data_IF_553495923278
#
_entry.id   IF_553495923278
#
_cell.length_a   1.000
_cell.length_b   1.000
_cell.length_c   1.000
_cell.angle_alpha   90.00
_cell.angle_beta   90.00
_cell.angle_gamma   90.00
#
_symmetry.space_group_name_H-M   'P 1'
#
loop_
_entity.id
_entity.type
_entity.pdbx_description
1 polymer ?
#
# COMPACT_ATOMS: atom_id res chain seq x y z
N UNK A 1 14.38 2.99 -17.19
CA UNK A 1 12.89 2.87 -17.73
C UNK A 1 12.88 4.15 -18.84
N UNK A 2 13.77 5.23 -18.67
CA UNK A 2 13.50 6.14 -19.50
C UNK A 2 14.09 6.43 -20.58
N UNK A 3 15.22 5.19 -20.57
CA UNK A 3 16.63 5.53 -21.98
C UNK A 3 16.45 5.16 -23.49
N UNK A 4 15.22 4.82 -23.62
CA UNK A 4 14.55 4.72 -24.74
C UNK A 4 14.07 5.87 -25.42
N UNK A 5 13.86 7.11 -24.78
CA UNK A 5 13.61 8.34 -25.06
C UNK A 5 14.85 9.27 -25.14
N UNK A 6 15.73 8.88 -24.32
CA UNK A 6 16.94 9.51 -24.14
C UNK A 6 17.83 9.14 -25.52
N UNK A 7 17.52 8.08 -25.84
CA UNK A 7 18.25 7.61 -26.73
C UNK A 7 17.96 7.75 -28.32
N UNK A 8 16.43 7.75 -27.77
CA UNK A 8 15.95 8.55 -29.11
C UNK A 8 15.63 10.24 -29.75
N UNK A 9 15.55 10.99 -28.74
CA UNK A 9 16.51 12.15 -28.40
C UNK A 9 17.65 12.29 -28.74
N UNK A 10 18.92 11.71 -28.20
CA UNK A 10 20.23 11.76 -28.60
C UNK A 10 20.09 11.12 -30.06
N UNK A 11 19.81 10.59 -31.04
CA UNK A 11 19.72 9.69 -32.27
C UNK A 11 18.93 11.19 -33.33
N UNK A 12 17.90 11.89 -32.80
CA UNK A 12 17.89 12.82 -33.42
C UNK A 12 18.62 13.86 -33.57
N UNK A 13 19.33 14.23 -32.32
CA UNK A 13 20.18 15.33 -32.40
C UNK A 13 21.74 14.81 -33.15
N UNK A 14 21.82 13.04 -33.47
CA UNK A 14 22.99 12.59 -33.44
C UNK A 14 24.37 13.04 -32.63
N UNK A 15 24.18 12.96 -31.33
CA UNK A 15 24.18 12.76 -30.09
C UNK A 15 24.65 11.03 -29.23
N UNK A 16 24.31 10.44 -30.19
CA UNK A 16 24.34 9.07 -29.56
C UNK A 16 25.35 8.52 -28.97
N UNK A 17 26.79 8.53 -29.63
CA UNK A 17 28.10 8.02 -29.68
C UNK A 17 28.34 8.91 -28.34
N UNK A 18 28.67 10.59 -28.37
CA UNK A 18 28.46 11.42 -27.54
C UNK A 18 28.20 11.19 -26.02
N UNK A 19 26.90 10.77 -25.97
CA UNK A 19 26.33 10.62 -24.33
C UNK A 19 25.98 9.08 -24.10
N UNK A 20 26.26 8.17 -25.13
CA UNK A 20 25.53 6.61 -24.55
C UNK A 20 27.39 5.80 -25.42
N UNK A 21 28.28 6.11 -25.75
CA UNK A 21 29.93 5.83 -26.29
C UNK A 21 28.82 4.54 -27.60
N UNK A 22 27.99 4.64 -27.78
CA UNK A 22 27.45 3.71 -29.05
C UNK A 22 27.58 4.38 -30.26
N UNK A 23 28.36 3.75 -31.04
CA UNK A 23 29.05 4.27 -32.20
C UNK A 23 27.54 3.80 -33.63
N UNK A 24 27.13 4.69 -33.85
CA UNK A 24 26.37 4.22 -34.94
C UNK A 24 26.77 5.08 -36.22
N UNK A 25 27.09 4.60 -37.59
CA UNK A 25 27.46 4.76 -38.36
C UNK A 25 26.59 6.02 -39.08
N UNK A 26 25.21 5.47 -39.32
CA UNK A 26 24.12 6.58 -39.65
C UNK A 26 24.21 8.23 -39.15
N UNK A 27 24.94 8.25 -38.03
CA UNK A 27 25.23 9.66 -37.46
C UNK A 27 26.47 10.25 -38.15
N UNK A 28 26.79 9.62 -38.28
CA UNK A 28 28.50 10.09 -38.74
C UNK A 28 28.83 11.17 -40.24
N UNK A 29 27.62 11.51 -40.98
CA UNK A 29 27.50 12.22 -41.99
C UNK A 29 25.96 12.59 -42.15
N UNK A 30 25.73 13.63 -43.57
CA UNK A 30 24.67 14.06 -43.98
C UNK A 30 23.81 13.28 -44.95
N UNK A 31 23.08 12.37 -44.42
CA UNK A 31 21.95 11.33 -45.69
C UNK A 31 21.73 12.67 -46.55
N UNK A 32 21.73 12.50 -47.91
CA UNK A 32 21.76 12.87 -49.16
C UNK A 32 20.61 12.35 -49.68
N UNK A 33 19.28 12.08 -49.66
CA UNK A 33 18.27 11.85 -50.49
C UNK A 33 17.73 12.50 -51.44
N UNK A 34 17.82 11.74 -53.01
CA UNK A 34 17.55 12.37 -53.69
C UNK A 34 15.82 12.12 -53.88
N UNK A 35 15.16 11.36 -53.38
CA UNK A 35 13.97 11.61 -53.88
C UNK A 35 13.17 11.86 -52.68
N UNK A 36 11.74 12.55 -52.48
CA UNK A 36 10.85 13.06 -51.66
C UNK A 36 10.19 11.82 -50.79
N UNK A 37 9.63 11.09 -51.45
CA UNK A 37 9.30 9.58 -51.00
C UNK A 37 10.41 8.78 -49.77
N UNK A 38 11.78 8.92 -50.30
CA UNK A 38 12.28 8.44 -49.04
C UNK A 38 12.63 8.97 -47.44
N UNK A 39 12.13 9.93 -47.97
CA UNK A 39 11.64 11.12 -46.09
C UNK A 39 10.75 10.43 -45.57
N UNK A 40 10.06 9.87 -46.09
CA UNK A 40 8.77 8.83 -45.45
C UNK A 40 9.08 7.43 -45.03
N UNK A 41 10.09 7.22 -45.52
CA UNK A 41 10.51 5.57 -45.16
C UNK A 41 12.04 5.77 -44.18
N UNK A 42 12.03 5.06 -43.14
CA UNK A 42 12.99 4.99 -42.28
C UNK A 42 13.86 4.06 -43.08
N UNK A 43 15.34 4.59 -42.94
CA UNK A 43 16.19 4.78 -43.48
C UNK A 43 16.55 3.33 -42.58
N UNK A 44 17.08 1.96 -43.55
CA UNK A 44 18.12 0.39 -43.17
C UNK A 44 19.33 0.59 -42.71
N UNK A 45 19.38 0.09 -41.86
CA UNK A 45 21.07 0.49 -40.96
C UNK A 45 21.62 -0.51 -42.11
N UNK A 46 23.14 0.20 -43.07
CA UNK A 46 23.63 -0.63 -43.60
C UNK A 46 24.80 -1.41 -42.71
N UNK A 47 24.33 -2.43 -43.19
CA UNK A 47 25.64 -3.71 -42.29
C UNK A 47 27.25 -3.50 -43.41
N UNK A 48 28.10 -3.36 -42.77
CA UNK A 48 29.12 -3.37 -43.14
C UNK A 48 29.66 -5.24 -44.04
N UNK A 49 28.84 -4.58 -45.10
CA UNK A 49 29.79 -6.02 -46.34
C UNK A 49 29.05 -6.01 -47.64
N UNK A 50 27.70 -5.40 -47.46
CA UNK A 50 27.21 -5.09 -49.26
C UNK A 50 27.57 -4.18 -49.87
N UNK A 51 28.15 -4.04 -50.60
CA UNK A 51 28.10 -2.72 -52.07
C UNK A 51 27.19 -3.46 -52.93
N UNK A 52 25.95 -2.97 -52.62
CA UNK A 52 24.54 -2.58 -53.86
C UNK A 52 25.08 -1.61 -53.80
N UNK A 53 25.39 -0.95 -55.08
CA UNK A 53 26.05 0.06 -55.89
C UNK A 53 24.56 0.82 -55.83
N UNK A 54 23.40 1.49 -55.08
CA UNK A 54 22.00 2.22 -55.07
C UNK A 54 21.92 3.12 -53.75
N UNK A 55 22.23 4.44 -54.49
CA UNK A 55 21.47 5.38 -54.05
C UNK A 55 21.78 5.84 -52.20
N UNK A 56 22.60 5.57 -51.64
CA UNK A 56 22.81 6.77 -49.98
C UNK A 56 24.23 7.05 -50.22
N UNK A 57 24.70 8.30 -50.64
CA UNK A 57 25.54 8.88 -50.52
C UNK A 57 25.91 9.56 -49.30
N UNK A 58 26.08 8.82 -48.15
CA UNK A 58 26.47 9.45 -47.07
C UNK A 58 27.76 10.73 -46.88
N UNK A 59 27.67 11.89 -46.85
CA UNK A 59 28.56 12.88 -46.94
C UNK A 59 29.26 12.88 -45.29
N UNK A 60 30.32 12.98 -45.53
CA UNK A 60 31.05 13.29 -43.54
C UNK A 60 30.95 14.15 -43.57
N UNK A 61 30.27 14.69 -42.65
CA UNK A 61 29.99 16.05 -41.78
C UNK A 61 30.57 16.26 -40.08
N UNK A 62 30.75 17.49 -39.73
CA UNK A 62 31.72 17.25 -38.37
C UNK A 62 32.92 16.62 -38.42
N UNK A 63 33.31 16.61 -37.06
CA UNK A 63 34.18 16.50 -36.55
C UNK A 63 35.09 14.74 -35.30
N UNK A 64 36.03 14.40 -35.86
CA UNK A 64 36.21 13.31 -34.92
C UNK A 64 36.95 13.53 -33.59
N UNK A 65 36.44 13.55 -32.49
CA UNK A 65 37.65 14.00 -31.52
C UNK A 65 37.98 13.52 -30.13
N UNK A 66 38.89 13.30 -29.38
CA UNK A 66 39.17 13.04 -28.20
C UNK A 66 38.30 13.95 -27.36
N UNK A 67 37.66 13.17 -26.73
CA UNK A 67 36.58 13.65 -25.26
C UNK A 67 37.30 12.93 -24.23
N UNK A 68 37.55 13.72 -23.04
CA UNK A 68 37.50 12.98 -21.79
C UNK A 68 36.44 11.83 -21.59
N UNK A 69 37.11 10.49 -21.10
CA UNK A 69 36.49 9.51 -20.30
C UNK A 69 35.36 9.94 -19.62
N UNK A 70 36.17 10.48 -18.50
CA UNK A 70 35.79 10.79 -17.10
C UNK A 70 35.92 12.42 -16.66
N UNK A 71 34.85 12.88 -15.56
CA UNK A 71 34.94 14.33 -15.16
C UNK A 71 36.30 14.69 -14.72
N UNK A 72 36.76 13.21 -13.75
CA UNK A 72 38.05 13.15 -13.25
C UNK A 72 39.07 14.06 -13.61
N UNK A 73 39.59 13.76 -14.66
CA UNK A 73 40.25 14.42 -15.80
C UNK A 73 40.65 15.39 -15.85
N UNK A 74 41.68 16.11 -14.94
CA UNK A 74 42.33 17.58 -14.96
C UNK A 74 43.07 17.79 -15.67
N UNK A 75 42.47 18.67 -16.74
CA UNK A 75 43.36 19.37 -18.39
C UNK A 75 43.94 20.69 -17.46
N UNK A 76 44.96 20.69 -17.87
CA UNK A 76 45.88 21.73 -17.66
C UNK A 76 45.53 23.07 -18.52
N UNK A 77 45.56 24.32 -17.66
CA UNK A 77 45.10 25.32 -18.12
C UNK A 77 45.48 25.69 -19.31
N UNK A 78 44.39 26.24 -20.19
CA UNK A 78 45.05 26.17 -21.69
C UNK A 78 44.96 25.60 -22.59
N UNK A 79 44.74 24.20 -22.34
CA UNK A 79 44.37 23.53 -22.97
C UNK A 79 43.26 22.97 -23.94
N UNK A 80 42.78 22.67 -24.80
CA UNK A 80 41.47 22.74 -25.48
C UNK A 80 40.75 21.07 -24.97
N UNK A 81 39.99 20.89 -24.54
CA UNK A 81 39.27 19.67 -23.87
C UNK A 81 38.67 18.77 -25.08
N UNK A 82 38.90 19.30 -26.08
CA UNK A 82 38.43 18.39 -27.41
C UNK A 82 39.25 18.77 -28.34
N UNK A 83 40.39 17.37 -28.66
CA UNK A 83 41.92 17.16 -29.38
C UNK A 83 40.92 16.68 -30.55
N UNK A 84 41.17 17.18 -31.48
CA UNK A 84 40.64 16.73 -33.30
C UNK A 84 41.83 15.84 -33.84
N UNK A 85 41.02 14.47 -34.46
CA UNK A 85 41.35 12.99 -34.88
C UNK A 85 41.05 12.61 -36.04
N UNK A 86 41.61 11.92 -36.49
CA UNK A 86 41.38 11.26 -37.61
C UNK A 86 40.62 10.07 -37.04
N UNK A 87 39.41 9.18 -38.20
CA UNK A 87 38.67 8.34 -38.09
C UNK A 87 38.89 6.97 -37.03
N UNK A 88 40.48 7.00 -37.67
CA UNK A 88 41.81 6.02 -37.21
C UNK A 88 42.48 6.40 -35.83
N UNK A 89 41.15 7.18 -34.87
CA UNK A 89 41.62 7.63 -33.59
C UNK A 89 43.52 8.06 -33.24
N UNK A 90 43.77 9.01 -34.91
CA UNK A 90 45.00 9.90 -35.18
C UNK A 90 44.94 10.99 -34.93
N UNK A 91 46.20 11.72 -33.86
CA UNK A 91 46.17 13.33 -34.16
C UNK A 91 46.51 13.63 -35.44
N UNK A 92 45.57 15.06 -35.69
CA UNK A 92 45.80 15.67 -37.08
C UNK A 92 46.73 17.03 -36.89
N UNK A 93 47.20 17.23 -35.71
CA UNK A 93 48.07 18.46 -35.16
C UNK A 93 49.46 17.98 -35.02
N UNK A 94 49.76 16.83 -35.98
CA UNK A 94 51.10 16.42 -36.60
C UNK A 94 52.52 16.49 -35.31
N UNK A 95 51.46 16.36 -33.45
CA UNK A 95 52.83 16.39 -32.34
C UNK A 95 52.26 14.77 -32.19
N UNK A 96 53.86 14.19 -31.83
CA UNK A 96 53.65 12.84 -31.38
C UNK A 96 52.96 12.68 -30.37
N UNK A 97 51.63 11.26 -30.61
CA UNK A 97 51.11 10.87 -29.54
C UNK A 97 51.79 10.02 -28.76
N UNK A 98 51.40 10.73 -27.30
CA UNK A 98 52.13 9.61 -25.99
C UNK A 98 50.98 8.96 -25.49
N UNK A 99 51.31 7.55 -25.14
CA UNK A 99 50.12 7.02 -24.26
C UNK A 99 49.23 7.58 -23.16
N UNK A 100 50.29 7.59 -22.44
CA UNK A 100 49.29 8.57 -20.98
C UNK A 100 49.73 9.92 -21.12
N UNK A 101 49.85 10.77 -22.22
CA UNK A 101 49.93 11.88 -22.41
C UNK A 101 48.89 13.04 -22.23
N UNK A 102 48.44 14.34 -22.12
CA UNK A 102 47.17 15.12 -22.22
C UNK A 102 46.72 14.92 -23.57
N UNK A 103 45.65 14.09 -23.72
CA UNK A 103 45.10 13.58 -24.92
C UNK A 103 45.16 12.40 -25.51
N UNK A 104 46.25 11.65 -24.30
CA UNK A 104 46.82 10.36 -24.78
C UNK A 104 45.81 9.33 -25.32
N UNK A 105 46.34 8.06 -25.94
CA UNK A 105 46.05 7.10 -27.05
C UNK A 105 45.48 6.39 -25.64
N UNK A 106 45.11 6.24 -23.88
CA UNK A 106 44.80 5.93 -23.32
C UNK A 106 43.10 5.36 -23.04
N UNK A 107 42.57 4.41 -23.59
CA UNK A 107 41.45 4.30 -23.90
C UNK A 107 39.89 4.60 -22.28
N UNK A 108 41.13 4.44 -21.06
CA UNK A 108 39.98 5.12 -19.83
C UNK A 108 40.31 6.54 -19.73
N UNK A 109 40.90 7.18 -20.09
CA UNK A 109 41.10 8.59 -19.72
C UNK A 109 40.65 9.50 -21.01
N UNK A 110 40.98 8.74 -22.57
CA UNK A 110 40.32 9.82 -23.64
C UNK A 110 39.65 8.43 -24.60
N UNK A 111 38.47 9.11 -24.90
CA UNK A 111 37.39 8.16 -25.95
C UNK A 111 37.66 9.23 -27.18
N UNK A 112 37.58 8.32 -28.48
CA UNK A 112 36.89 8.58 -29.82
C UNK A 112 35.96 8.81 -30.01
N UNK A 113 35.22 10.49 -29.90
CA UNK A 113 33.83 9.94 -30.42
C UNK A 113 33.04 11.31 -31.46
N UNK A 114 32.53 11.20 -31.95
CA UNK A 114 32.34 12.22 -33.28
C UNK A 114 31.28 13.07 -32.87
N UNK A 115 31.75 14.56 -33.29
CA UNK A 115 31.25 15.58 -33.19
C UNK A 115 29.98 16.29 -34.21
N UNK A 116 28.70 16.40 -34.30
CA UNK A 116 28.36 16.65 -35.34
C UNK A 116 28.43 18.36 -35.44
N UNK A 117 28.68 18.99 -36.47
CA UNK A 117 28.16 20.51 -37.09
C UNK A 117 27.01 21.30 -35.89
N UNK A 118 27.73 22.19 -35.25
CA UNK A 118 26.73 23.09 -34.43
C UNK A 118 26.71 22.15 -33.22
N UNK A 119 27.49 21.41 -32.95
CA UNK A 119 27.46 20.46 -31.40
C UNK A 119 26.86 21.15 -29.94
N UNK A 120 27.46 22.42 -29.67
CA UNK A 120 27.01 23.69 -29.08
C UNK A 120 24.94 23.84 -28.90
N UNK A 121 24.76 23.69 -29.91
CA UNK A 121 23.04 24.36 -30.36
C UNK A 121 22.53 22.62 -29.77
N UNK A 122 23.29 21.73 -30.54
CA UNK A 122 22.28 19.94 -30.29
C UNK A 122 22.48 19.86 -29.14
N UNK A 123 23.59 19.64 -27.93
CA UNK A 123 23.66 19.48 -26.72
C UNK A 123 22.78 19.93 -25.90
N UNK A 124 22.85 21.31 -26.02
CA UNK A 124 22.08 22.80 -25.26
C UNK A 124 20.25 21.99 -25.66
N UNK A 125 19.89 21.47 -26.45
CA UNK A 125 18.85 21.09 -27.34
C UNK A 125 18.14 19.96 -26.92
N UNK A 126 19.42 18.96 -26.29
CA UNK A 126 19.09 17.69 -25.55
C UNK A 126 19.05 18.26 -24.36
N UNK A 127 19.89 19.10 -23.31
CA UNK A 127 19.75 19.34 -22.33
C UNK A 127 18.34 20.21 -21.89
N UNK A 128 17.72 21.25 -22.83
CA UNK A 128 16.46 21.08 -22.66
C UNK A 128 15.31 20.38 -22.81
N UNK A 129 15.50 19.19 -23.66
CA UNK A 129 14.64 18.22 -24.06
C UNK A 129 14.49 17.61 -22.43
N UNK A 130 15.54 17.25 -22.16
CA UNK A 130 15.61 16.43 -20.67
C UNK A 130 14.64 16.86 -19.37
N UNK A 131 15.09 18.63 -19.75
CA UNK A 131 14.25 19.26 -18.75
C UNK A 131 12.78 19.09 -18.93
N UNK A 132 12.38 19.39 -20.04
CA UNK A 132 11.05 19.27 -20.59
C UNK A 132 10.33 18.26 -20.49
N UNK A 133 11.29 16.99 -20.81
CA UNK A 133 10.63 15.64 -20.69
C UNK A 133 10.39 15.60 -18.73
N UNK A 134 11.26 15.97 -17.88
CA UNK A 134 11.22 16.05 -16.27
C UNK A 134 10.26 16.78 -16.29
N UNK A 135 9.93 18.60 -16.54
CA UNK A 135 9.02 19.38 -15.87
C UNK A 135 7.25 18.63 -16.81
N UNK A 136 7.53 18.02 -18.16
CA UNK A 136 6.42 17.54 -18.44
C UNK A 136 5.29 15.72 -17.78
N UNK A 137 6.07 15.43 -17.41
CA UNK A 137 5.85 13.90 -16.61
C UNK A 137 5.08 14.63 -15.57
N UNK A 138 6.48 15.35 -14.24
CA UNK A 138 5.91 15.79 -13.05
C UNK A 138 4.79 16.32 -13.05
N UNK A 139 4.20 17.19 -13.77
CA UNK A 139 3.29 18.01 -14.66
C UNK A 139 2.29 17.18 -14.70
N UNK A 140 2.20 15.88 -15.71
CA UNK A 140 1.55 14.92 -15.71
C UNK A 140 1.12 14.53 -14.59
N UNK A 141 2.00 13.90 -13.77
CA UNK A 141 1.21 12.70 -12.50
C UNK A 141 0.92 13.66 -11.35
N UNK A 142 0.98 14.83 -11.26
CA UNK A 142 0.77 15.70 -10.14
C UNK A 142 -0.78 16.45 -10.79
N UNK A 143 0.10 17.28 -11.62
CA UNK A 143 -1.69 18.51 -11.79
C UNK A 143 -2.94 17.98 -12.40
N UNK A 144 -2.55 17.16 -13.81
CA UNK A 144 -3.52 16.35 -14.65
C UNK A 144 -4.54 15.37 -13.08
N UNK A 145 -3.92 14.75 -12.03
CA UNK A 145 -4.94 14.01 -11.62
C UNK A 145 -5.48 15.07 -10.75
N UNK A 146 -4.71 15.83 -10.25
CA UNK A 146 -5.36 16.99 -9.45
C UNK A 146 -6.57 17.73 -9.56
N UNK A 147 -6.07 18.54 -11.12
CA UNK A 147 -7.37 18.66 -11.81
C UNK A 147 -8.77 17.87 -12.40
N UNK A 148 -8.97 16.76 -12.60
CA UNK A 148 -9.61 15.95 -12.92
C UNK A 148 -10.26 15.28 -11.49
N UNK A 149 -9.44 15.31 -10.60
CA UNK A 149 -10.17 15.02 -9.26
C UNK A 149 -10.85 15.79 -8.68
N UNK A 150 -10.68 17.35 -8.89
CA UNK A 150 -11.35 18.74 -8.66
C UNK A 150 -12.66 18.70 -9.42
N UNK A 151 -12.39 18.02 -10.91
CA UNK A 151 -13.53 18.16 -11.40
C UNK A 151 -14.75 17.19 -10.50
N UNK A 152 -14.17 15.93 -10.43
CA UNK A 152 -14.91 14.81 -9.93
C UNK A 152 -15.85 15.53 -8.96
N UNK A 153 -14.95 16.02 -7.82
CA UNK A 153 -15.39 16.18 -6.49
C UNK A 153 -16.09 17.25 -6.24
N UNK A 154 -16.11 18.28 -7.56
CA UNK A 154 -16.98 19.37 -7.34
C UNK A 154 -18.43 18.66 -8.40
N UNK A 155 -18.66 17.80 -8.18
CA UNK A 155 -19.79 16.88 -9.05
C UNK A 155 -20.51 16.01 -7.73
N UNK A 156 -19.74 15.85 -7.40
CA UNK A 156 -20.49 14.51 -6.34
C UNK A 156 -20.29 15.35 -4.89
N UNK A 157 -20.11 16.20 -4.72
CA UNK A 157 -20.14 16.68 -3.35
C UNK A 157 -20.66 18.02 -3.38
N UNK A 158 -21.56 18.29 -2.37
CA UNK A 158 -22.44 19.56 -1.81
C UNK A 158 -21.39 20.87 -1.80
N UNK A 159 -21.59 22.01 -2.68
CA UNK A 159 -20.83 23.27 -2.51
C UNK A 159 -20.54 23.95 -1.13
N UNK A 160 -20.92 23.26 0.04
CA UNK A 160 -20.82 23.67 1.63
C UNK A 160 -19.61 22.94 2.11
N UNK A 161 -19.39 22.08 1.77
CA UNK A 161 -18.00 21.48 2.34
C UNK A 161 -16.25 21.46 1.58
N UNK A 162 -15.90 22.27 2.70
CA UNK A 162 -14.03 22.74 2.01
C UNK A 162 -13.31 21.67 1.42
N UNK A 163 -13.19 21.89 0.55
CA UNK A 163 -12.64 20.85 -0.65
C UNK A 163 -10.86 20.69 -0.32
N UNK A 164 -10.63 19.44 0.18
CA UNK A 164 -9.47 19.60 0.64
C UNK A 164 -8.23 18.86 -1.16
N UNK A 165 -7.21 19.61 -1.18
CA UNK A 165 -6.47 19.04 -2.71
C UNK A 165 -5.99 17.84 -2.54
N UNK A 166 -5.61 16.85 -0.93
CA UNK A 166 -5.08 15.95 -1.12
C UNK A 166 -6.34 14.80 -1.61
N UNK A 167 -7.45 15.09 -0.87
CA UNK A 167 -8.26 14.05 -1.67
C UNK A 167 -8.68 14.38 -3.05
N UNK A 168 -8.91 15.52 -3.52
CA UNK A 168 -8.72 15.58 -4.74
C UNK A 168 -8.05 14.70 -5.67
N UNK A 169 -6.50 15.23 -6.16
CA UNK A 169 -5.30 14.54 -5.89
C UNK A 169 -5.27 13.16 -6.57
N UNK A 170 -6.08 12.20 -4.49
CA UNK A 170 -5.85 10.79 -4.43
C UNK A 170 -7.38 10.33 -5.49
N UNK A 171 -8.36 10.91 -5.45
CA UNK A 171 -9.74 10.56 -6.25
C UNK A 171 -8.92 10.33 -8.24
N UNK A 172 -8.40 11.39 -8.22
CA UNK A 172 -8.08 11.72 -9.48
C UNK A 172 -6.78 10.56 -9.85
N UNK A 173 -5.67 10.27 -9.46
CA UNK A 173 -4.96 9.23 -9.21
C UNK A 173 -5.42 8.08 -9.58
N UNK A 174 -6.12 7.34 -8.57
CA UNK A 174 -6.85 6.35 -8.65
C UNK A 174 -7.86 6.09 -9.80
N UNK A 175 -8.29 7.14 -10.10
CA UNK A 175 -9.38 7.31 -11.74
C UNK A 175 -8.51 6.78 -12.96
N UNK A 176 -7.59 7.84 -13.01
CA UNK A 176 -7.14 7.84 -14.09
C UNK A 176 -5.86 6.84 -14.27
N UNK A 177 -5.27 6.16 -13.18
CA UNK A 177 -4.21 5.10 -12.82
C UNK A 177 -4.81 3.68 -13.17
N UNK A 178 -6.15 3.26 -13.06
CA UNK A 178 -6.89 2.73 -13.23
C UNK A 178 -7.65 2.55 -14.74
N UNK A 179 -7.69 3.75 -15.44
CA UNK A 179 -8.15 3.67 -16.48
C UNK A 179 -7.00 3.69 -17.60
N UNK A 180 -6.03 3.71 -17.18
CA UNK A 180 -4.43 4.00 -17.89
C UNK A 180 -4.22 2.30 -17.87
N UNK A 181 -3.89 1.72 -16.07
CA UNK A 181 -4.13 0.34 -16.17
C UNK A 181 -4.84 -0.71 -17.14
N UNK A 182 -6.29 -0.49 -17.28
CA UNK A 182 -7.58 -1.30 -17.90
C UNK A 182 -6.71 -0.63 -19.25
N UNK A 183 -6.20 0.21 -19.87
CA UNK A 183 -6.30 0.86 -21.53
C UNK A 183 -4.93 -0.22 -22.03
N UNK A 184 -3.69 -0.04 -21.02
CA UNK A 184 -2.96 -0.93 -21.33
C UNK A 184 -2.95 -2.50 -21.70
N UNK A 185 -4.21 -3.11 -20.63
CA UNK A 185 -4.19 -4.03 -20.56
C UNK A 185 -5.58 -4.73 -21.44
N UNK A 186 -5.82 -4.14 -22.13
CA UNK A 186 -7.64 -3.96 -22.41
C UNK A 186 -7.11 -4.82 -23.61
N UNK A 187 -6.23 -4.77 -24.54
CA UNK A 187 -6.43 -5.90 -25.69
C UNK A 187 -6.14 -7.30 -24.88
N UNK A 188 -4.90 -7.69 -24.20
CA UNK A 188 -5.31 -8.61 -23.32
C UNK A 188 -6.27 -9.21 -22.75
N UNK A 189 -6.75 -8.65 -21.95
CA UNK A 189 -8.09 -8.51 -21.25
C UNK A 189 -9.15 -8.85 -22.08
N UNK A 190 -9.55 -7.95 -23.38
CA UNK A 190 -10.73 -8.25 -24.58
C UNK A 190 -10.28 -10.27 -25.13
N UNK A 191 -9.00 -10.14 -25.53
CA UNK A 191 -8.92 -11.54 -26.32
C UNK A 191 -8.76 -12.55 -25.25
N UNK A 192 -8.57 -12.46 -23.89
CA UNK A 192 -9.15 -13.77 -22.81
C UNK A 192 -10.41 -14.21 -22.86
N UNK A 193 -11.52 -12.67 -22.77
CA UNK A 193 -12.70 -12.39 -22.82
C UNK A 193 -13.27 -12.76 -23.94
N UNK A 194 -12.64 -12.88 -25.23
CA UNK A 194 -13.04 -13.01 -26.39
C UNK A 194 -13.18 -14.77 -26.31
N UNK A 195 -12.47 -15.15 -26.22
CA UNK A 195 -11.96 -16.55 -25.53
C UNK A 195 -12.64 -17.56 -24.47
N UNK A 196 -13.07 -16.60 -23.80
CA UNK A 196 -13.69 -16.97 -22.64
C UNK A 196 -15.40 -17.29 -23.18
N UNK A 197 -15.92 -16.26 -24.25
CA UNK A 197 -17.13 -15.74 -24.58
C UNK A 197 -16.96 -17.03 -26.04
N UNK A 198 -16.22 -17.56 -26.98
CA UNK A 198 -15.89 -18.63 -28.06
C UNK A 198 -15.89 -19.93 -27.04
N UNK A 199 -17.33 -20.51 -26.48
CA UNK A 199 -17.31 -21.39 -26.62
C UNK A 199 -18.42 -22.11 -27.52
N UNK A 200 -17.88 -22.70 -28.25
CA UNK A 200 -18.51 -23.95 -29.45
C UNK A 200 -19.90 -24.47 -28.56
N UNK A 201 -21.31 -24.00 -29.30
CA UNK A 201 -22.26 -25.10 -29.43
C UNK A 201 -22.91 -25.62 -28.67
N UNK A 202 -22.88 -25.70 -27.16
CA UNK A 202 -23.09 -26.83 -25.89
C UNK A 202 -24.35 -25.34 -25.07
N UNK A 203 -25.09 -26.22 -25.13
CA UNK A 203 -26.70 -26.19 -24.59
C UNK A 203 -26.37 -24.78 -23.34
N UNK A 204 -27.51 -24.02 -23.51
CA UNK A 204 -27.47 -22.90 -22.37
C UNK A 204 -27.56 -22.94 -20.59
N UNK A 205 -27.93 -23.96 -20.35
CA UNK A 205 -27.49 -24.59 -19.43
C UNK A 205 -26.48 -24.68 -18.46
N UNK A 206 -25.32 -25.14 -19.14
CA UNK A 206 -24.03 -25.05 -19.14
C UNK A 206 -23.48 -23.39 -18.79
N UNK A 207 -23.97 -22.54 -20.00
CA UNK A 207 -23.57 -21.11 -19.57
C UNK A 207 -24.05 -20.31 -18.48
N UNK A 208 -25.67 -21.11 -18.03
CA UNK A 208 -26.08 -20.74 -16.87
C UNK A 208 -25.25 -21.02 -15.67
N UNK A 209 -25.05 -22.18 -15.38
CA UNK A 209 -24.03 -22.98 -14.47
C UNK A 209 -22.89 -22.40 -14.14
N UNK A 210 -22.06 -21.54 -15.56
CA UNK A 210 -20.97 -21.28 -15.15
C UNK A 210 -20.96 -19.86 -14.69
N UNK A 211 -22.09 -18.98 -15.25
CA UNK A 211 -22.47 -17.56 -14.83
C UNK A 211 -22.48 -17.52 -13.36
N UNK A 212 -23.66 -18.25 -12.86
CA UNK A 212 -24.08 -18.81 -11.75
C UNK A 212 -22.81 -18.96 -10.58
N UNK A 213 -21.65 -19.60 -10.74
CA UNK A 213 -20.36 -19.94 -10.20
C UNK A 213 -19.98 -18.75 -9.92
N UNK A 214 -19.45 -17.72 -11.30
CA UNK A 214 -19.07 -16.64 -11.54
C UNK A 214 -19.34 -15.26 -10.54
N UNK A 215 -20.89 -15.05 -10.60
CA UNK A 215 -21.28 -13.97 -10.28
C UNK A 215 -21.48 -14.38 -8.62
N UNK A 216 -21.62 -15.42 -7.69
CA UNK A 216 -21.46 -16.29 -6.84
C UNK A 216 -20.10 -16.17 -5.92
N UNK A 217 -18.96 -16.30 -6.99
CA UNK A 217 -17.79 -15.81 -6.59
C UNK A 217 -16.99 -14.16 -6.11
N UNK A 218 -17.58 -13.39 -7.38
CA UNK A 218 -18.31 -12.54 -7.34
C UNK A 218 -18.53 -11.42 -6.06
N UNK A 219 -19.84 -12.12 -5.97
CA UNK A 219 -20.55 -11.65 -4.80
C UNK A 219 -19.56 -11.64 -3.30
N UNK A 220 -19.09 -12.68 -3.23
CA UNK A 220 -18.31 -13.48 -1.99
C UNK A 220 -17.07 -12.57 -1.50
N UNK A 221 -16.26 -12.01 -3.28
CA UNK A 221 -15.17 -11.44 -2.81
C UNK A 221 -15.44 -10.05 -2.49
N UNK A 222 -17.33 -9.37 -2.93
CA UNK A 222 -17.63 -7.71 -2.64
C UNK A 222 -18.09 -7.74 -1.35
N UNK A 223 -18.65 -9.23 -0.73
CA UNK A 223 -19.36 -9.18 0.52
C UNK A 223 -17.94 -9.05 1.54
N UNK A 224 -16.86 -9.99 1.31
CA UNK A 224 -16.13 -9.89 2.44
C UNK A 224 -15.41 -9.06 2.36
N UNK A 225 -14.58 -8.30 1.45
CA UNK A 225 -14.21 -6.75 1.65
C UNK A 225 -14.69 -5.59 1.91
N UNK A 226 -16.20 -5.77 1.45
CA UNK A 226 -17.14 -4.54 1.63
C UNK A 226 -17.38 -4.87 3.43
N UNK A 227 -17.70 -5.73 4.23
CA UNK A 227 -17.24 -5.81 5.47
C UNK A 227 -16.45 -5.44 5.91
N UNK A 228 -15.17 -5.71 5.47
CA UNK A 228 -14.00 -5.90 6.52
C UNK A 228 -13.30 -4.29 6.33
N UNK A 229 -13.80 -3.54 5.09
CA UNK A 229 -13.33 -2.18 4.25
C UNK A 229 -14.30 -1.29 4.74
N UNK A 230 -15.51 -1.50 4.83
CA UNK A 230 -16.72 -0.55 5.10
C UNK A 230 -17.23 -1.09 6.73
N UNK A 231 -17.85 -1.89 6.34
CA UNK A 231 -19.20 -1.91 7.78
C UNK A 231 -18.57 -2.40 9.02
N UNK A 232 -17.04 -2.86 9.46
CA UNK A 232 -16.14 -3.26 10.44
C UNK A 232 -15.77 -1.75 10.62
N UNK A 233 -15.12 -1.25 10.14
CA UNK A 233 -14.12 0.17 10.46
C UNK A 233 -15.19 1.14 10.68
N UNK A 234 -16.53 1.14 10.21
CA UNK A 234 -17.19 2.20 10.25
C UNK A 234 -17.99 1.99 11.89
N UNK A 235 -18.20 0.83 11.98
CA UNK A 235 -18.96 0.28 12.95
C UNK A 235 -17.80 0.30 14.56
N UNK A 236 -16.56 0.05 14.34
CA UNK A 236 -15.84 0.20 15.58
C UNK A 236 -15.01 1.78 15.70
N UNK A 237 -14.82 2.64 14.20
CA UNK A 237 -14.60 3.79 14.52
C UNK A 237 -16.21 4.32 15.26
N UNK A 238 -17.59 4.24 14.84
CA UNK A 238 -18.37 5.11 15.90
C UNK A 238 -18.40 4.64 17.28
N UNK A 239 -18.17 2.95 17.91
CA UNK A 239 -17.78 2.98 19.17
C UNK A 239 -16.87 3.65 19.81
N UNK A 240 -15.67 3.81 19.08
CA UNK A 240 -14.50 5.00 19.92
C UNK A 240 -15.34 6.37 19.76
N UNK A 241 -16.29 6.51 18.96
CA UNK A 241 -16.50 8.30 18.76
C UNK A 241 -17.97 8.34 20.17
N UNK A 242 -18.46 7.37 20.09
CA UNK A 242 -19.35 7.66 21.27
C UNK A 242 -18.87 7.16 22.59
N UNK A 243 -18.16 6.47 22.60
CA UNK A 243 -17.41 6.27 24.08
C UNK A 243 -16.21 6.45 24.68
N UNK A 244 -15.58 7.13 23.92
CA UNK A 244 -14.51 8.05 23.96
C UNK A 244 -14.50 9.52 23.45
N UNK A 245 -14.77 9.53 22.41
CA UNK A 245 -14.21 11.29 21.89
C UNK A 245 -15.27 12.20 22.02
N UNK A 246 -16.43 11.91 21.85
CA UNK A 246 -17.67 12.76 21.96
C UNK A 246 -18.05 12.96 23.39
N UNK A 247 -17.66 11.89 24.59
CA UNK A 247 -17.97 12.33 26.07
C UNK A 247 -16.63 13.41 26.35
N UNK A 248 -14.82 13.20 26.02
CA UNK A 248 -14.11 13.79 25.84
C UNK A 248 -13.94 14.95 25.76
N UNK A 249 -14.52 15.17 24.50
CA UNK A 249 -14.44 16.60 23.52
C UNK A 249 -15.95 16.97 24.47
N UNK A 250 -16.84 16.63 24.90
CA UNK A 250 -18.36 17.15 25.76
C UNK A 250 -17.54 18.07 27.19
N UNK A 251 -16.70 17.45 27.66
CA UNK A 251 -15.90 18.05 29.24
C UNK A 251 -14.44 18.34 28.80
N UNK A 252 -13.95 18.37 27.52
CA UNK A 252 -12.61 19.51 27.37
C UNK A 252 -13.15 20.99 26.80
N UNK A 253 -13.87 20.92 25.67
CA UNK A 253 -14.31 21.97 25.34
C UNK A 253 -15.60 22.77 25.35
N UNK A 254 -15.40 23.76 25.41
CA UNK A 254 -16.36 24.74 25.71
C UNK A 254 -18.03 24.62 25.07
N UNK A 255 -18.89 24.93 25.75
CA UNK A 255 -20.28 24.48 24.88
C UNK A 255 -20.53 25.39 23.47
N UNK A 256 -19.73 26.19 22.80
CA UNK A 256 -19.72 26.73 21.80
C UNK A 256 -19.66 26.24 20.18
N UNK A 257 -18.75 25.21 20.34
CA UNK A 257 -18.00 24.40 19.53
C UNK A 257 -19.42 23.19 19.28
N UNK A 258 -19.91 22.77 17.90
CA UNK A 258 -20.67 21.83 17.67
C UNK A 258 -19.46 20.78 17.51
N UNK A 259 -19.55 19.88 18.15
CA UNK A 259 -18.73 18.47 17.35
C UNK A 259 -19.58 18.28 16.33
N UNK A 260 -18.28 18.16 15.10
CA UNK A 260 -18.69 17.83 13.79
C UNK A 260 -18.08 16.39 13.52
N UNK A 261 -18.57 15.40 13.83
CA UNK A 261 -18.55 14.04 13.00
C UNK A 261 -18.11 13.54 11.63
N UNK A 262 -16.56 14.10 11.28
CA UNK A 262 -16.07 14.20 10.06
C UNK A 262 -16.22 12.15 9.49
N UNK A 263 -16.89 12.10 9.22
CA UNK A 263 -17.10 10.54 8.36
C UNK A 263 -15.73 9.85 7.92
N UNK A 264 -15.96 10.59 6.92
CA UNK A 264 -13.91 10.15 6.25
C UNK A 264 -13.06 9.69 7.07
N UNK A 265 -12.68 10.85 8.15
CA UNK A 265 -11.74 10.83 8.57
C UNK A 265 -12.01 9.62 10.21
N UNK A 266 -13.14 9.82 10.02
CA UNK A 266 -13.69 8.47 11.43
C UNK A 266 -13.46 7.37 10.68
N UNK A 267 -13.84 7.26 9.68
CA UNK A 267 -13.51 5.84 8.96
C UNK A 267 -12.26 5.19 8.56
N UNK A 268 -11.34 6.15 8.90
CA UNK A 268 -9.95 5.80 8.42
C UNK A 268 -9.72 5.55 9.80
N UNK A 269 -9.65 5.62 10.75
CA UNK A 269 -9.35 5.11 12.60
C UNK A 269 -9.95 4.24 12.47
N UNK A 270 -11.28 3.75 12.11
CA UNK A 270 -11.77 2.48 12.01
C UNK A 270 -11.21 1.49 11.38
N UNK A 271 -10.43 1.44 9.91
CA UNK A 271 -9.33 0.74 9.27
C UNK A 271 -8.51 0.78 10.12
N UNK A 272 -7.57 1.66 11.02
CA UNK A 272 -6.55 1.60 11.51
C UNK A 272 -6.91 0.28 12.85
N UNK A 273 -7.93 0.59 13.83
CA UNK A 273 -8.47 -0.24 14.71
C UNK A 273 -8.59 -1.88 14.36
N UNK A 274 -9.39 -1.83 13.05
CA UNK A 274 -9.48 -3.09 12.41
C UNK A 274 -8.10 -3.66 11.96
N UNK A 275 -7.13 -2.84 11.45
CA UNK A 275 -5.64 -3.23 10.73
C UNK A 275 -4.71 -3.71 12.34
N UNK A 276 -5.16 -3.28 13.89
CA UNK A 276 -4.63 -3.41 14.90
C UNK A 276 -5.08 -4.52 15.49
N UNK A 277 -6.58 -4.55 15.35
CA UNK A 277 -7.00 -5.65 16.04
C UNK A 277 -6.74 -6.79 14.90
N UNK A 278 -6.38 -6.92 13.92
CA UNK A 278 -5.74 -8.18 12.95
C UNK A 278 -4.69 -8.47 13.26
N UNK A 279 -3.70 -7.32 13.80
CA UNK A 279 -2.31 -7.64 14.24
C UNK A 279 -1.83 -8.37 15.78
N UNK A 280 -3.30 -8.35 16.25
CA UNK A 280 -3.46 -8.73 17.84
C UNK A 280 -3.70 -10.10 17.86
N UNK A 281 -4.55 -10.42 17.12
CA UNK A 281 -5.51 -11.77 16.81
C UNK A 281 -4.09 -12.64 16.31
N UNK A 282 -3.65 -12.29 15.13
CA UNK A 282 -2.46 -12.51 14.19
C UNK A 282 -1.64 -12.93 15.11
N UNK A 283 -1.09 -11.90 16.84
CA UNK A 283 0.16 -12.37 17.40
C UNK A 283 0.30 -13.82 17.93
N UNK A 284 -0.94 -14.11 18.48
CA UNK A 284 -0.70 -15.47 18.90
C UNK A 284 -1.31 -16.81 17.79
N UNK A 285 -0.39 -17.16 17.41
CA UNK A 285 -0.55 -18.26 16.39
C UNK A 285 -1.12 -19.53 16.06
N UNK A 286 -1.19 -20.10 17.16
CA UNK A 286 -1.76 -21.11 17.61
C UNK A 286 -3.46 -20.66 18.23
N UNK A 287 -3.78 -19.64 18.21
CA UNK A 287 -5.07 -19.19 18.67
C UNK A 287 -6.16 -19.20 17.54
N UNK A 288 -7.19 -19.89 18.16
CA UNK A 288 -8.79 -20.31 17.13
C UNK A 288 -9.17 -18.71 15.84
N UNK A 289 -9.05 -17.79 16.41
CA UNK A 289 -9.04 -16.56 15.89
C UNK A 289 -8.03 -16.52 15.19
N UNK A 290 -6.92 -16.84 14.89
CA UNK A 290 -5.41 -16.65 13.79
C UNK A 290 -5.77 -17.65 13.28
N UNK A 291 -6.19 -18.93 13.39
CA UNK A 291 -6.57 -19.74 12.35
C UNK A 291 -7.37 -19.49 11.31
N UNK A 292 -8.95 -19.21 12.11
CA UNK A 292 -9.78 -18.84 11.22
C UNK A 292 -9.63 -17.58 10.26
N UNK A 293 -8.45 -16.73 10.54
CA UNK A 293 -7.89 -15.79 9.64
C UNK A 293 -7.62 -16.11 8.55
N UNK A 294 -6.69 -17.10 9.18
CA UNK A 294 -5.86 -17.55 7.87
C UNK A 294 -6.39 -18.11 6.43
N UNK A 295 -7.69 -19.06 7.44
CA UNK A 295 -8.26 -20.17 6.50
C UNK A 295 -9.34 -19.06 5.97
N UNK A 296 -9.84 -17.76 6.08
CA UNK A 296 -10.22 -17.00 4.99
C UNK A 296 -9.80 -16.25 4.18
N UNK A 297 -8.08 -16.58 3.65
CA UNK A 297 -7.47 -16.11 2.57
C UNK A 297 -6.73 -16.95 2.47
N UNK A 298 -7.01 -18.05 2.78
CA UNK A 298 -6.30 -19.67 2.13
C UNK A 298 -6.10 -19.62 0.80
N UNK A 299 -7.25 -19.47 0.06
CA UNK A 299 -7.19 -19.63 -1.32
C UNK A 299 -6.66 -18.75 -2.30
N UNK A 300 -6.20 -18.04 -1.62
CA UNK A 300 -5.77 -16.34 -2.43
C UNK A 300 -6.79 -15.01 -1.62
N UNK A 301 -5.93 -14.01 -1.97
CA UNK A 301 -7.11 -12.71 -2.10
C UNK A 301 -8.16 -12.79 -3.29
N UNK A 302 -8.58 -13.34 -4.30
CA UNK A 302 -9.13 -13.05 -4.60
C UNK A 302 -10.31 -14.52 -4.88
N UNK A 303 -10.57 -15.55 -3.66
CA UNK A 303 -11.07 -16.35 -3.35
C UNK A 303 -11.58 -16.51 -1.79
N UNK A 304 -11.86 -15.26 -1.47
CA UNK A 304 -12.05 -15.83 -0.09
C UNK A 304 -13.07 -16.39 0.70
N UNK A 305 -12.90 -17.27 1.72
CA UNK A 305 -14.47 -18.13 2.56
C UNK A 305 -15.34 -17.42 3.29
N UNK A 306 -15.82 -16.53 2.41
CA UNK A 306 -16.76 -15.59 2.64
C UNK A 306 -17.85 -16.48 4.07
N UNK A 307 -18.26 -17.88 3.99
CA UNK A 307 -18.86 -17.99 4.78
C UNK A 307 -18.23 -18.10 6.41
N UNK A 308 -17.13 -18.37 6.23
CA UNK A 308 -16.16 -18.59 7.32
C UNK A 308 -15.85 -17.17 7.57
N UNK A 309 -15.81 -16.10 7.21
CA UNK A 309 -15.40 -15.00 7.47
C UNK A 309 -16.86 -14.43 8.53
N UNK A 310 -18.16 -14.46 8.06
CA UNK A 310 -19.31 -13.79 7.98
C UNK A 310 -19.36 -14.65 9.34
N UNK A 311 -19.52 -16.17 9.62
CA UNK A 311 -19.42 -16.65 11.20
C UNK A 311 -18.70 -16.77 12.09
N UNK A 312 -17.24 -16.48 11.57
CA UNK A 312 -16.42 -16.26 12.83
C UNK A 312 -15.67 -14.91 13.05
N UNK A 313 -16.25 -13.76 12.20
CA UNK A 313 -15.63 -12.56 12.74
C UNK A 313 -16.86 -11.14 12.18
N UNK A 314 -17.33 -10.92 10.76
CA UNK A 314 -18.07 -10.29 10.48
C UNK A 314 -19.20 -10.18 11.01
N UNK A 315 -20.39 -11.60 11.54
CA UNK A 315 -21.70 -11.49 12.10
C UNK A 315 -21.14 -11.16 13.38
N UNK A 316 -20.38 -11.55 14.13
CA UNK A 316 -20.05 -11.85 15.57
C UNK A 316 -19.95 -10.18 15.83
N UNK A 317 -18.64 -9.95 15.51
CA UNK A 317 -18.39 -8.58 15.55
C UNK A 317 -19.46 -7.48 15.32
N UNK A 318 -19.84 -7.56 14.40
CA UNK A 318 -20.77 -6.67 13.78
C UNK A 318 -22.12 -6.61 14.70
N UNK A 319 -22.24 -7.62 15.24
CA UNK A 319 -23.44 -7.96 16.12
C UNK A 319 -23.41 -7.16 17.24
N UNK A 320 -22.08 -7.91 18.07
CA UNK A 320 -21.54 -7.29 19.12
C UNK A 320 -20.98 -5.38 19.34
N UNK A 321 -21.01 -5.08 18.28
CA UNK A 321 -20.55 -3.84 17.89
C UNK A 321 -22.05 -2.78 18.17
N UNK A 322 -22.80 -3.44 17.24
CA UNK A 322 -24.31 -3.08 17.12
C UNK A 322 -24.88 -3.00 18.27
N UNK A 323 -24.94 -3.86 19.14
CA UNK A 323 -26.00 -3.79 20.03
C UNK A 323 -24.72 -3.15 21.33
N UNK A 324 -23.50 -2.64 21.38
CA UNK A 324 -22.56 -2.16 22.13
C UNK A 324 -23.22 -0.57 22.01
N UNK A 325 -23.36 0.04 20.80
CA UNK A 325 -24.02 1.31 20.21
C UNK A 325 -25.35 1.15 20.49
N UNK A 326 -26.39 0.92 20.54
CA UNK A 326 -27.90 0.68 20.28
C UNK A 326 -28.31 0.57 21.67
N UNK A 327 -27.69 -0.10 22.52
CA UNK A 327 -28.48 -0.05 24.13
C UNK A 327 -28.09 1.22 24.81
N UNK A 328 -26.75 1.55 24.95
CA UNK A 328 -26.83 2.92 25.22
C UNK A 328 -28.05 4.16 25.10
N UNK A 329 -28.14 4.20 23.67
CA UNK A 329 -28.97 4.75 22.72
C UNK A 329 -30.33 4.53 23.26
N UNK A 330 -30.84 3.41 23.66
CA UNK A 330 -32.02 3.25 24.12
C UNK A 330 -32.49 3.16 25.58
N UNK A 331 -31.41 2.92 26.28
CA UNK A 331 -31.38 3.78 27.45
C UNK A 331 -31.62 4.62 28.38
N UNK A 332 -31.02 6.10 27.35
CA UNK A 332 -30.72 7.17 27.53
C UNK A 332 -32.18 7.12 26.51
N UNK A 333 -32.74 7.22 25.64
CA UNK A 333 -33.86 7.30 25.11
C UNK A 333 -35.14 7.12 26.15
N UNK A 334 -35.20 5.80 26.85
CA UNK A 334 -35.61 5.99 27.96
C UNK A 334 -35.93 6.56 29.39
N UNK A 335 -34.65 6.98 29.36
CA UNK A 335 -34.36 7.94 30.56
C UNK A 335 -34.89 9.36 30.05
N UNK A 336 -34.81 9.89 28.89
CA UNK A 336 -35.23 10.86 28.55
C UNK A 336 -36.40 10.93 28.27
N UNK A 337 -37.33 10.16 28.16
CA UNK A 337 -38.74 9.93 28.27
C UNK A 337 -39.62 9.55 29.57
N UNK A 338 -38.93 9.17 30.74
CA UNK A 338 -39.38 9.11 32.20
C UNK A 338 -39.31 9.73 32.90
N UNK A 339 -37.80 9.80 33.30
CA UNK A 339 -36.95 10.77 34.36
C UNK A 339 -36.42 12.28 33.71
N UNK A 340 -36.24 12.10 32.81
CA UNK A 340 -35.83 13.74 31.89
C UNK A 340 -37.35 14.50 31.28
N UNK A 341 -38.45 14.27 31.39
CA UNK A 341 -39.26 14.32 30.36
C UNK A 341 -39.78 16.29 30.79
N UNK A 342 -39.45 16.65 31.18
CA UNK A 342 -39.50 18.14 31.34
C UNK A 342 -37.90 19.27 31.64
N UNK A 343 -37.09 18.33 31.32
CA UNK A 343 -35.64 19.17 31.29
C UNK A 343 -35.54 19.93 29.78
N UNK A 344 -35.01 20.74 29.94
CA UNK A 344 -33.73 21.86 28.49
C UNK A 344 -33.23 20.66 27.70
N UNK A 345 -33.35 21.21 26.41
CA UNK A 345 -32.41 20.19 24.96
C UNK A 345 -31.05 20.27 25.34
N UNK A 346 -30.22 21.36 26.04
CA UNK A 346 -29.22 21.13 26.39
C UNK A 346 -29.32 19.86 27.52
N UNK A 347 -29.69 19.61 28.42
CA UNK A 347 -29.42 18.82 29.24
C UNK A 347 -29.71 17.14 28.98
N UNK A 348 -31.17 17.19 27.71
CA UNK A 348 -31.24 15.89 27.11
C UNK A 348 -29.80 15.57 25.97
N UNK A 349 -29.07 16.51 25.63
CA UNK A 349 -28.02 16.29 24.95
C UNK A 349 -27.15 16.00 25.26
N UNK A 350 -26.88 16.44 26.86
CA UNK A 350 -26.62 15.85 27.82
C UNK A 350 -26.37 14.54 28.27
N UNK A 351 -27.68 13.91 28.89
CA UNK A 351 -28.04 12.60 29.16
C UNK A 351 -27.53 11.65 27.88
N UNK A 352 -27.86 11.83 26.37
CA UNK A 352 -27.35 11.31 25.31
C UNK A 352 -25.95 11.14 25.21
N UNK A 353 -25.31 12.41 25.26
CA UNK A 353 -23.60 11.97 25.05
C UNK A 353 -23.21 11.09 26.54
N UNK A 354 -23.19 11.36 27.59
CA UNK A 354 -22.70 10.64 28.74
C UNK A 354 -23.68 8.92 29.32
N UNK A 355 -24.69 8.84 28.19
CA UNK A 355 -24.97 7.68 28.44
C UNK A 355 -24.29 6.33 27.78
N UNK A 356 -23.29 6.49 27.24
CA UNK A 356 -22.34 5.75 26.67
C UNK A 356 -21.43 5.04 27.82
N UNK A 357 -20.37 6.55 28.13
CA UNK A 357 -19.47 6.00 29.21
C UNK A 357 -20.43 5.24 30.52
N UNK A 358 -21.90 6.06 31.05
CA UNK A 358 -22.25 5.48 31.72
C UNK A 358 -22.62 4.31 31.69
N UNK A 359 -22.98 3.24 30.56
CA UNK A 359 -23.11 1.98 30.36
C UNK A 359 -21.73 1.21 30.39
N UNK A 360 -20.63 1.85 29.85
CA UNK A 360 -19.42 1.08 30.19
C UNK A 360 -19.04 0.99 31.85
N UNK A 361 -19.06 2.16 32.63
CA UNK A 361 -18.90 2.13 33.86
C UNK A 361 -20.26 0.69 35.01
N UNK A 362 -21.03 1.18 34.50
CA UNK A 362 -22.32 0.16 34.67
C UNK A 362 -21.40 -1.54 34.43
N UNK A 363 -21.47 -1.57 33.22
CA UNK A 363 -21.14 -3.31 33.07
C UNK A 363 -19.34 -3.54 33.57
N UNK A 364 -18.68 -2.55 33.56
CA UNK A 364 -17.38 -2.75 34.64
C UNK A 364 -17.66 -2.79 35.80
N UNK A 365 -18.30 -2.19 36.58
CA UNK A 365 -18.71 -2.22 38.17
C UNK A 365 -19.25 -3.73 38.14
N UNK A 366 -20.21 -4.31 37.23
CA UNK A 366 -20.87 -5.65 37.72
C UNK A 366 -19.83 -6.67 37.24
N UNK A 367 -19.26 -6.55 36.27
CA UNK A 367 -18.03 -7.19 36.00
C UNK A 367 -17.18 -7.36 37.24
N UNK A 368 -16.75 -6.68 37.69
CA UNK A 368 -16.02 -6.52 39.17
C UNK A 368 -16.59 -7.01 39.94
N UNK A 369 -17.26 -6.71 40.55
CA UNK A 369 -18.55 -7.52 41.74
C UNK A 369 -18.95 -9.18 41.58
N UNK A 370 -18.94 -9.63 39.97
CA UNK A 370 -18.89 -10.77 39.78
C UNK A 370 -17.76 -11.09 39.59
N UNK A 371 -16.10 -11.21 39.07
CA UNK A 371 -15.01 -11.41 39.91
C UNK A 371 -14.81 -11.22 41.26
N UNK A 372 -14.99 -10.53 42.04
CA UNK A 372 -14.79 -10.43 42.96
C UNK A 372 -15.56 -11.66 44.06
N UNK A 373 -17.10 -11.30 43.92
CA UNK A 373 -17.56 -12.68 44.53
C UNK A 373 -17.25 -14.24 43.90
N UNK A 374 -16.66 -14.17 42.85
CA UNK A 374 -15.69 -15.37 41.92
C UNK A 374 -14.77 -15.70 42.81
N UNK A 375 -13.85 -14.59 43.45
CA UNK A 375 -12.78 -14.90 44.17
C UNK A 375 -13.19 -15.49 45.58
N UNK A 376 -14.48 -14.64 46.31
CA UNK A 376 -14.56 -15.42 47.53
C UNK A 376 -14.91 -16.34 48.05
N UNK A 377 -15.85 -17.16 46.80
CA UNK A 377 -16.40 -18.28 46.29
C UNK A 377 -15.01 -19.54 46.20
N UNK A 378 -14.02 -19.11 45.82
CA UNK A 378 -12.87 -20.03 45.88
C UNK A 378 -12.17 -19.89 47.07
N UNK A 379 -12.04 -18.71 47.71
CA UNK A 379 -11.09 -18.77 48.87
C UNK A 379 -11.91 -19.52 49.81
N UNK A 380 -13.62 -19.30 49.96
CA UNK A 380 -14.44 -19.86 51.13
C UNK A 380 -14.08 -21.70 50.80
N UNK A 381 -13.77 -22.06 49.46
CA UNK A 381 -13.66 -23.46 49.06
C UNK A 381 -12.25 -23.77 49.45
N UNK A 382 -11.47 -23.57 49.27
CA UNK A 382 -10.10 -22.69 50.12
C UNK A 382 -9.91 -23.53 51.38
N UNK A 383 -10.78 -22.69 52.10
CA UNK A 383 -10.50 -22.78 53.77
C UNK A 383 -11.37 -24.33 54.05
N UNK A 384 -12.38 -24.29 53.37
CA UNK A 384 -12.60 -25.50 53.59
C UNK A 384 -12.21 -26.79 53.70
N UNK A 385 -11.43 -26.73 52.40
CA UNK A 385 -10.40 -27.84 52.04
C UNK A 385 -9.44 -27.93 52.78
N UNK A 386 -8.88 -27.22 53.33
CA UNK A 386 -8.21 -26.52 54.64
C UNK A 386 -8.67 -27.52 55.99
N UNK A 387 -9.56 -27.14 56.10
CA UNK A 387 -10.46 -27.35 57.34
C UNK A 387 -10.09 -28.87 57.29
N UNK A 388 -10.83 -29.50 56.09
CA UNK A 388 -10.58 -30.91 56.46
C UNK A 388 -9.98 -31.45 56.28
N UNK A 389 -8.90 -30.75 55.68
CA UNK A 389 -7.30 -32.25 55.76
C UNK A 389 -6.73 -31.65 57.11
N UNK A 390 -7.14 -30.60 57.83
CA UNK A 390 -6.68 -30.57 59.14
C UNK A 390 -7.40 -31.33 59.99
N UNK A 391 -8.72 -31.62 59.90
CA UNK A 391 -9.90 -32.44 60.40
C UNK A 391 -9.11 -34.04 60.02
N UNK A 392 -9.07 -34.73 59.11
CA UNK A 392 -8.66 -35.60 58.16
C UNK A 392 -7.29 -36.37 59.00
N UNK A 393 -6.08 -34.83 59.07
CA UNK A 393 -4.77 -35.25 59.69
C UNK A 393 -4.77 -35.70 61.46
N UNK A 394 -5.71 -35.05 62.17
CA UNK A 394 -6.08 -35.07 63.55
C UNK A 394 -6.87 -36.58 63.79
N UNK A 395 -7.56 -36.93 62.67
CA UNK A 395 -8.43 -38.21 62.98
C UNK A 395 -7.29 -39.59 62.87
N UNK A 396 -6.19 -39.34 61.97
CA UNK A 396 -5.44 -39.81 61.11
C UNK A 396 -3.94 -39.96 62.50
N UNK A 397 -3.75 -39.07 63.43
CA UNK A 397 -2.96 -39.04 64.43
C UNK A 397 -3.97 -39.87 65.56
N UNK A 398 -5.33 -39.93 65.82
CA UNK A 398 -5.99 -40.72 66.95
C UNK A 398 -6.07 -41.75 66.39
N UNK A 399 -6.07 -42.58 65.22
CA UNK A 399 -5.68 -43.83 64.73
C UNK A 399 -4.45 -44.36 65.36
N UNK A 400 -3.15 -43.67 65.29
CA UNK A 400 -2.03 -44.09 65.35
C UNK A 400 -1.46 -44.25 66.73
N UNK A 401 -2.91 -43.32 67.55
CA UNK A 401 -2.55 -43.79 69.10
C UNK A 401 -3.39 -45.10 69.39
N UNK A 402 -4.48 -45.86 68.96
CA UNK A 402 -4.87 -46.98 69.29
C UNK A 402 -4.39 -48.16 68.30
N UNK A 403 -3.63 -48.53 67.67
CA UNK A 403 -2.67 -49.43 67.12
C UNK A 403 -0.99 -49.63 67.67
N UNK A 404 -0.85 -49.28 68.24
CA UNK A 404 0.34 -48.96 69.39
C UNK A 404 0.00 -50.16 70.98
N UNK A 405 -1.03 -50.75 71.21
CA UNK A 405 -1.04 -51.98 71.93
C UNK A 405 -0.30 -52.83 71.81
N UNK A 406 0.57 -53.49 70.82
CA UNK A 406 1.08 -54.67 70.59
C UNK A 406 1.57 -55.07 72.43
N UNK A 407 0.40 -56.05 73.02
CA UNK A 407 1.30 -56.97 74.01
C UNK A 407 1.91 -58.00 73.92
N UNK A 408 2.95 -57.75 74.49
CA UNK A 408 4.21 -58.95 74.02
C UNK A 408 4.40 -59.20 76.27
N UNK A 409 3.87 -60.51 75.92
CA UNK A 409 3.53 -61.35 77.59
C UNK A 409 4.32 -61.28 78.77
N UNK A 410 3.95 -60.75 79.71
CA UNK A 410 4.92 -60.99 80.80
C UNK A 410 6.06 -59.89 80.65
N UNK A 411 6.07 -58.71 81.43
CA UNK A 411 6.31 -58.38 82.92
C UNK A 411 6.54 -56.23 82.35
N UNK A 412 5.86 -56.04 83.18
CA UNK A 412 5.77 -54.87 83.12
C UNK A 412 6.01 -53.54 82.56
N UNK A 413 4.87 -53.11 82.35
CA UNK A 413 5.01 -51.66 80.96
C UNK A 413 5.44 -50.26 82.13
N UNK A 414 6.95 -50.16 81.77
CA UNK A 414 7.32 -48.93 81.85
C UNK A 414 7.15 -47.45 80.39
N UNK A 415 6.77 -46.28 80.90
CA UNK A 415 6.80 -45.55 79.85
C UNK A 415 7.83 -45.10 79.67
N UNK A 416 8.40 -45.23 78.21
CA UNK A 416 8.64 -43.68 77.60
C UNK A 416 7.84 -42.48 77.02
#
# INVERSE_FOLDING_TARGET
>A
MYSWWFHRCARLLRLTWFMFDERKPDEEGQIVRRSWKEYFMAAKPQSEGESSDDDIHIIPDGRYVRAPASDQIKLPKGTKTFLEVDRNNKRIDGVKDSFDGVHGQNPQNYKLVYVPPWFRLRISTFILSIWVFAAATGVCVTIVPLVFGRYIFAKVIPADVRKNDVYAFSIGIYILGTVLYALIHLRTGLEKLRDSFYINGDTPTIVLRRLIKFTGRVARIVWTYTAFILVLPTLFAFLMEFYFMIPLHTYFYTQDERHVVDFVQSWTLGLLYVKLTTRFILWHQGSRPAEALRAVTRNGYWDPDARLATRSFIFPASFVLSIALSVPYALAQLATKTIWRNCTELELIYVNRYAYPMVLVMIALAWAVWKVSEMIRGWKQKIKDEVYLIGERLHNFGDNKKGSWECHGRYGCEKD
#
